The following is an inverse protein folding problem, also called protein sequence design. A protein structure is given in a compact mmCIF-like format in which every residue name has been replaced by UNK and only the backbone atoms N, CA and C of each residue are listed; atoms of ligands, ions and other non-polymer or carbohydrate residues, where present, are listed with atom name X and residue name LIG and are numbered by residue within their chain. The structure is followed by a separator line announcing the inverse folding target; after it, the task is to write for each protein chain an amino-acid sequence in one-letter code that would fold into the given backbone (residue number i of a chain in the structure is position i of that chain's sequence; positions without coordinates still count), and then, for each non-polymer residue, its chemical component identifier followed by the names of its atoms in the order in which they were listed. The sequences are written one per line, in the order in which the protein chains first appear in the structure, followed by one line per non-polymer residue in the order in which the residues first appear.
data_IF_949585336385
#
_entry.id   IF_949585336385
#
_cell.length_a   1.000
_cell.length_b   1.000
_cell.length_c   1.000
_cell.angle_alpha   90.00
_cell.angle_beta   90.00
_cell.angle_gamma   90.00
#
_symmetry.space_group_name_H-M   'P 1'
#
loop_
_entity.id
_entity.type
_entity.pdbx_description
1 polymer ?
#
# COMPACT_ATOMS: atom_id res chain seq x y z
N UNK A 1 6.82 10.45 -5.80
CA UNK A 1 6.92 9.42 -4.89
C UNK A 1 7.05 8.34 -6.24
N UNK A 2 7.73 7.43 -6.42
CA UNK A 2 7.28 5.99 -7.37
C UNK A 2 6.66 5.02 -7.28
N UNK A 3 5.52 4.50 -7.90
CA UNK A 3 5.16 3.74 -7.95
C UNK A 3 4.79 2.83 -9.06
N UNK A 4 4.46 1.25 -8.60
CA UNK A 4 4.31 0.36 -9.66
C UNK A 4 2.43 0.59 -9.88
N UNK A 5 2.58 0.36 -11.26
CA UNK A 5 0.59 0.45 -11.51
C UNK A 5 0.82 -0.91 -11.98
N UNK A 6 -0.23 -1.92 -11.12
CA UNK A 6 -0.12 -3.57 -11.10
C UNK A 6 -1.62 -3.81 -11.13
N UNK A 7 -2.53 -3.96 -12.32
CA UNK A 7 -3.84 -4.43 -12.18
C UNK A 7 -3.88 -5.93 -11.49
N UNK A 8 -2.82 -6.71 -11.30
CA UNK A 8 -2.91 -8.15 -10.87
C UNK A 8 -2.91 -7.95 -9.37
N UNK A 9 -2.62 -6.89 -8.69
CA UNK A 9 -2.70 -6.19 -7.04
C UNK A 9 -4.15 -5.49 -7.16
N UNK A 10 -4.88 -6.28 -6.47
CA UNK A 10 -5.98 -5.70 -5.70
C UNK A 10 -5.90 -4.11 -4.55
N UNK A 11 -5.17 -4.33 -3.86
CA UNK A 11 -4.77 -3.29 -3.03
C UNK A 11 -3.60 -2.39 -3.31
N UNK A 12 -3.68 -0.87 -3.52
CA UNK A 12 -2.74 0.23 -3.32
C UNK A 12 -1.90 -0.28 -1.84
N UNK A 13 -0.50 0.07 -2.19
CA UNK A 13 0.49 -0.47 -1.12
C UNK A 13 1.91 0.91 -1.13
N UNK A 14 2.09 0.92 -0.45
CA UNK A 14 2.82 2.05 0.28
C UNK A 14 3.80 1.85 1.44
N UNK A 15 5.27 1.65 0.96
CA UNK A 15 6.56 1.47 2.31
C UNK A 15 5.94 2.54 3.45
N UNK A 16 6.37 2.40 4.68
CA UNK A 16 6.28 2.83 5.68
C UNK A 16 7.47 3.57 5.81
N UNK A 17 8.71 3.71 5.14
CA UNK A 17 10.18 4.89 5.12
C UNK A 17 8.63 5.85 4.10
N UNK A 18 7.67 5.89 3.66
CA UNK A 18 7.72 6.92 2.44
C UNK A 18 6.13 8.04 3.24
N UNK A 19 6.09 7.21 4.70
CA UNK A 19 4.89 7.44 5.21
C UNK A 19 5.68 8.79 6.42
N UNK A 20 5.18 10.11 6.91
CA UNK A 20 5.89 10.77 7.84
C UNK A 20 4.92 10.31 9.09
N UNK A 21 5.36 9.71 9.99
CA UNK A 21 5.14 9.74 11.22
C UNK A 21 3.66 8.38 11.32
N UNK A 22 3.06 8.79 11.98
CA UNK A 22 1.86 7.32 12.34
C UNK A 22 0.45 8.02 12.46
N UNK A 23 0.61 9.41 12.50
CA UNK A 23 -0.29 9.97 13.15
C UNK A 23 -1.83 9.80 11.68
N UNK A 24 -1.73 9.65 10.85
CA UNK A 24 -2.41 9.60 9.75
C UNK A 24 -2.82 8.04 9.48
N UNK A 25 -1.99 6.98 10.40
CA UNK A 25 -2.41 5.42 10.33
C UNK A 25 -3.49 5.46 10.89
N UNK A 26 -4.63 4.36 10.31
CA UNK A 26 -5.31 3.62 10.56
C UNK A 26 -4.83 2.16 10.74
N UNK A 27 -5.07 1.60 12.45
CA UNK A 27 -4.27 0.43 12.71
C UNK A 27 -4.94 -0.64 12.40
N UNK A 28 -6.40 -0.67 12.84
CA UNK A 28 -7.39 -1.21 12.65
C UNK A 28 -7.82 -1.87 11.25
N UNK A 29 -7.65 -1.40 9.90
CA UNK A 29 -7.68 -2.03 8.52
C UNK A 29 -6.08 -2.74 7.93
N UNK A 30 -6.06 -3.60 8.53
CA UNK A 30 -4.81 -5.03 8.53
C UNK A 30 -5.81 -5.99 7.68
N UNK A 31 -4.50 -6.02 6.11
CA UNK A 31 -4.84 -6.68 4.97
C UNK A 31 -3.58 -7.77 4.99
N UNK A 32 -4.50 -8.82 5.21
CA UNK A 32 -3.92 -10.30 4.58
C UNK A 32 -3.23 -10.03 3.12
N UNK A 33 -2.17 -9.52 2.74
CA UNK A 33 -1.66 -9.95 1.46
C UNK A 33 -1.32 -11.99 1.16
N UNK A 34 -1.83 -11.90 -0.20
CA UNK A 34 -1.50 -13.62 -0.84
C UNK A 34 -0.67 -13.31 -2.00
N UNK A 35 0.05 -14.31 -2.47
CA UNK A 35 0.43 -14.24 -3.27
C UNK A 35 2.12 -13.98 -3.28
N UNK A 36 2.63 -13.47 -2.88
CA UNK A 36 3.58 -12.98 -2.06
C UNK A 36 4.82 -13.79 -1.94
N UNK A 37 4.52 -14.34 -0.94
CA UNK A 37 5.13 -15.95 -0.68
C UNK A 37 4.97 -17.01 0.09
N UNK A 38 5.21 -17.98 0.39
CA UNK A 38 4.32 -18.94 1.11
C UNK A 38 3.83 -18.80 2.63
N UNK A 39 4.43 -17.27 3.30
CA UNK A 39 4.14 -16.96 4.41
C UNK A 39 3.13 -15.61 4.69
N UNK A 40 1.99 -16.00 5.46
CA UNK A 40 1.40 -14.86 5.19
C UNK A 40 2.09 -13.14 5.43
N UNK A 41 1.73 -11.94 4.63
CA UNK A 41 2.15 -10.92 4.62
C UNK A 41 1.30 -10.27 5.16
N UNK A 42 1.21 -9.36 6.38
CA UNK A 42 0.08 -8.73 6.87
C UNK A 42 0.76 -7.04 6.56
N UNK A 43 -0.34 -6.34 6.19
CA UNK A 43 0.03 -5.01 6.35
C UNK A 43 -0.08 -3.83 7.73
N UNK A 44 0.37 -2.97 7.86
CA UNK A 44 0.69 -2.24 9.11
C UNK A 44 -0.57 -1.65 9.45
N UNK A 45 -1.46 -1.33 8.74
CA UNK A 45 -2.76 -0.18 8.32
C UNK A 45 -2.86 0.31 7.34
N UNK A 46 -3.68 1.24 7.28
CA UNK A 46 -4.48 2.25 5.98
C UNK A 46 -3.81 3.69 6.51
N UNK A 47 -3.88 4.25 4.90
CA UNK A 47 -3.43 5.60 5.09
C UNK A 47 -4.46 5.79 3.65
N UNK A 48 -4.72 7.69 3.72
CA UNK A 48 -5.22 7.84 2.60
C UNK A 48 -3.86 9.08 2.71
N UNK A 49 -3.53 9.30 1.02
CA UNK A 49 -3.15 10.26 0.62
C UNK A 49 -3.40 10.72 -0.64
N UNK A 50 -3.05 12.11 -1.38
CA UNK A 50 -3.45 12.43 -2.62
C UNK A 50 -2.59 12.20 -3.84
N UNK A 51 -2.78 11.58 -4.48
CA UNK A 51 -1.90 10.99 -5.58
C UNK A 51 -3.15 11.25 -6.54
N UNK A 52 -1.94 12.08 -8.13
CA UNK A 52 -2.87 12.91 -8.77
C UNK A 52 -4.12 13.75 -8.71
N UNK A 53 -4.16 14.77 -7.51
CA UNK A 53 -5.22 15.16 -7.32
C UNK A 53 -6.34 14.29 -6.68
N UNK A 54 -6.31 13.20 -6.40
CA UNK A 54 -6.79 12.19 -6.09
C UNK A 54 -6.80 11.37 -4.95
N UNK A 55 -7.76 11.24 -3.77
CA UNK A 55 -7.71 10.62 -2.56
C UNK A 55 -7.71 8.97 -2.59
N UNK A 56 -6.44 8.63 -2.24
CA UNK A 56 -6.31 7.24 -2.68
C UNK A 56 -5.81 6.60 -1.38
N UNK A 57 -6.68 5.43 -0.94
CA UNK A 57 -6.61 5.03 0.10
C UNK A 57 -5.73 3.70 -0.18
N UNK A 58 -4.39 3.70 0.84
CA UNK A 58 -3.05 2.60 1.00
C UNK A 58 -2.67 1.85 1.77
N UNK A 59 -2.43 0.84 2.14
CA UNK A 59 -2.76 -0.35 2.58
C UNK A 59 -0.47 0.21 3.24
N UNK A 60 -0.38 0.44 4.32
CA UNK A 60 1.20 0.68 4.73
C UNK A 60 1.90 -1.31 4.64
N UNK A 61 2.87 -1.09 3.81
CA UNK A 61 3.24 -2.58 4.22
C UNK A 61 5.27 -2.13 4.35
N UNK A 62 5.69 -2.56 5.07
CA UNK A 62 7.35 -3.09 5.75
C UNK A 62 7.74 -2.90 4.44
N UNK A 63 9.26 -1.67 4.76
CA UNK A 63 10.24 -1.18 4.07
C UNK A 63 11.12 -2.51 3.63
N UNK A 64 10.85 -3.73 3.61
CA UNK A 64 11.23 -4.88 3.90
C UNK A 64 10.36 -6.02 2.38
N UNK A 65 9.24 -5.39 2.43
CA UNK A 65 8.32 -5.95 1.31
C UNK A 65 9.61 -6.13 -0.24
N UNK A 66 9.24 -7.17 -0.86
CA UNK A 66 9.89 -7.24 -1.71
C UNK A 66 9.85 -6.37 -3.18
N UNK A 67 9.94 -5.10 -3.16
CA UNK A 67 9.49 -4.18 -4.25
C UNK A 67 10.87 -2.96 -4.25
N UNK A 68 11.06 -2.48 -5.05
CA UNK A 68 11.85 -1.24 -5.55
C UNK A 68 11.08 -0.41 -5.74
N UNK A 69 9.67 -0.15 -5.88
CA UNK A 69 9.13 1.42 -6.10
C UNK A 69 9.02 1.57 -4.80
N UNK A 70 8.30 2.50 -4.26
CA UNK A 70 7.82 3.49 -3.13
C UNK A 70 6.57 3.02 -2.61
N UNK A 71 5.85 1.87 -3.77
CA UNK A 71 4.61 1.70 -3.51
C UNK A 71 3.96 0.72 -4.61
N UNK A 72 2.71 0.47 -4.64
CA UNK A 72 1.96 -0.25 -5.54
C UNK A 72 0.66 0.48 -6.06
N UNK A 73 0.20 0.90 -7.02
CA UNK A 73 -1.48 1.22 -7.01
C UNK A 73 -1.85 0.22 -7.91
N UNK A 74 -2.21 -0.61 -7.10
CA UNK A 74 -3.39 -1.64 -7.10
C UNK A 74 -4.67 -1.43 -8.32
N UNK A 75 -5.49 -2.57 -8.49
CA UNK A 75 -7.11 -2.13 -8.91
C UNK A 75 -7.94 -1.65 -8.36
N UNK A 76 -7.83 -1.37 -6.84
CA UNK A 76 -8.25 -0.54 -6.19
C UNK A 76 -7.94 1.38 -6.76
N UNK A 77 -6.88 1.11 -7.50
CA UNK A 77 -6.75 2.59 -7.90
C UNK A 77 -7.47 3.09 -9.31
N UNK A 78 -7.67 1.81 -9.62
CA UNK A 78 -7.86 1.72 -10.83
C UNK A 78 -9.88 2.01 -11.08
N UNK A 79 -10.80 1.44 -10.16
CA UNK A 79 -11.75 1.26 -9.90
C UNK A 79 -12.29 2.03 -9.28
N UNK A 80 -11.59 3.72 -8.88
CA UNK A 80 -12.31 5.03 -8.42
C UNK A 80 -13.55 5.54 -9.29
#
# INVERSE_FOLDING_TARGET
LLFYLDTGSGPNLIKEARISGTQDLDPIHILKLNGINNSPVYTIGKITKIILGIPVDLHVISDDFPIQSCGILGNDFFQQ
#
